data_IF_024468953289
#
_entry.id   IF_024468953289
#
_cell.length_a   1.000
_cell.length_b   1.000
_cell.length_c   1.000
_cell.angle_alpha   90.00
_cell.angle_beta   90.00
_cell.angle_gamma   90.00
#
_symmetry.space_group_name_H-M   'P 1'
#
loop_
_entity.id
_entity.type
_entity.pdbx_description
1 polymer ?
#
# COMPACT_ATOMS: atom_id res chain seq x y z
N UNK A 1 9.37 -10.84 -8.87
CA UNK A 1 10.20 -11.74 -8.55
C UNK A 1 11.54 -11.87 -8.04
N UNK A 2 12.61 -11.41 -8.63
CA UNK A 2 13.59 -11.29 -7.88
C UNK A 2 14.22 -10.03 -8.01
N UNK A 3 12.83 -8.97 -7.41
CA UNK A 3 13.36 -7.85 -6.37
C UNK A 3 12.83 -8.21 -5.04
N UNK A 4 11.56 -9.33 -4.96
CA UNK A 4 10.93 -9.88 -3.39
C UNK A 4 12.16 -10.45 -2.85
N UNK A 5 13.03 -11.18 -3.93
CA UNK A 5 14.08 -12.29 -3.41
C UNK A 5 14.71 -11.57 -2.87
N UNK A 6 15.16 -10.47 -3.35
CA UNK A 6 16.10 -9.64 -2.80
C UNK A 6 15.91 -8.45 -1.24
N UNK A 7 14.96 -8.49 -0.99
CA UNK A 7 13.73 -7.69 -0.43
C UNK A 7 13.66 -8.73 0.94
N UNK A 8 13.41 -9.69 0.56
CA UNK A 8 12.95 -10.85 1.39
C UNK A 8 14.52 -11.50 1.96
N UNK A 9 15.56 -11.20 1.16
CA UNK A 9 17.17 -11.83 1.81
C UNK A 9 17.64 -11.22 3.14
N UNK A 10 18.63 -12.02 3.96
CA UNK A 10 19.27 -11.13 4.98
C UNK A 10 20.04 -10.42 4.62
N UNK A 11 20.13 -9.83 3.41
CA UNK A 11 21.51 -8.82 2.83
C UNK A 11 20.90 -7.62 2.65
N UNK A 12 21.42 -6.62 3.24
CA UNK A 12 21.10 -4.79 3.07
C UNK A 12 21.84 -4.47 1.82
N UNK A 13 23.26 -5.46 1.83
CA UNK A 13 24.07 -4.63 0.65
C UNK A 13 23.97 -5.30 -1.15
N UNK A 14 23.23 -6.43 -0.81
CA UNK A 14 22.30 -6.72 -2.44
C UNK A 14 21.08 -5.73 -2.27
N UNK A 15 20.74 -5.66 -1.67
CA UNK A 15 19.30 -3.97 -2.24
C UNK A 15 20.49 -2.53 -2.32
N UNK A 16 20.92 -2.51 -1.57
CA UNK A 16 22.04 -1.17 -1.74
C UNK A 16 22.85 -1.47 -3.18
N UNK A 17 23.26 -2.20 -3.45
CA UNK A 17 23.96 -2.73 -4.76
C UNK A 17 23.28 -2.71 -5.78
N UNK A 18 22.10 -3.30 -5.94
CA UNK A 18 21.13 -3.19 -6.86
C UNK A 18 20.60 -1.74 -7.12
N UNK A 19 20.15 -1.02 -6.33
CA UNK A 19 19.41 0.27 -6.24
C UNK A 19 20.45 1.29 -6.72
N UNK A 20 22.16 0.59 -6.89
CA UNK A 20 23.21 1.64 -7.10
C UNK A 20 23.17 2.76 -6.28
N UNK A 21 23.30 2.56 -5.26
CA UNK A 21 22.93 3.70 -3.89
C UNK A 21 24.32 3.52 -2.87
N UNK A 22 24.63 4.03 -2.26
CA UNK A 22 25.67 3.82 -1.09
C UNK A 22 24.79 4.05 0.42
N UNK A 23 25.04 2.74 0.81
CA UNK A 23 24.50 2.43 2.61
C UNK A 23 24.36 3.08 3.16
N UNK A 24 23.25 3.90 3.68
CA UNK A 24 22.83 4.90 4.62
C UNK A 24 22.22 4.78 5.86
N UNK A 25 23.43 4.06 6.82
CA UNK A 25 22.55 3.80 8.41
C UNK A 25 22.20 4.88 9.01
N UNK A 26 22.63 6.23 8.71
CA UNK A 26 21.88 7.01 9.52
C UNK A 26 20.56 7.11 9.09
N UNK A 27 20.35 7.10 7.63
CA UNK A 27 18.44 6.85 7.32
C UNK A 27 17.92 5.55 7.66
N UNK A 28 18.75 4.51 8.22
CA UNK A 28 18.13 2.69 8.12
C UNK A 28 17.94 3.30 9.58
N UNK A 29 18.73 3.91 10.43
CA UNK A 29 18.44 4.06 11.99
C UNK A 29 17.48 4.67 12.47
N UNK A 30 17.01 5.79 11.62
CA UNK A 30 16.01 7.33 11.77
C UNK A 30 15.18 6.70 11.21
N UNK A 31 14.76 5.83 10.19
CA UNK A 31 13.49 5.20 9.91
C UNK A 31 13.24 4.38 10.26
N UNK A 32 14.39 3.07 10.80
CA UNK A 32 13.54 2.57 11.86
C UNK A 32 12.91 3.12 12.89
N UNK A 33 13.59 4.04 13.97
CA UNK A 33 12.76 4.82 14.88
C UNK A 33 12.09 5.33 14.53
N UNK A 34 11.54 5.60 14.02
CA UNK A 34 10.40 6.76 13.20
C UNK A 34 9.12 6.20 12.54
N UNK A 35 9.27 5.22 11.43
CA UNK A 35 8.56 4.65 10.38
C UNK A 35 8.50 3.26 10.57
N UNK A 36 9.54 2.71 10.86
CA UNK A 36 8.92 1.03 10.90
C UNK A 36 8.50 0.53 12.06
N UNK A 37 8.82 1.34 13.65
CA UNK A 37 8.01 1.24 15.20
C UNK A 37 6.73 1.64 14.56
N UNK A 38 6.25 2.92 13.79
CA UNK A 38 5.05 2.72 13.58
C UNK A 38 4.24 1.78 12.74
N UNK A 39 4.73 1.15 11.40
CA UNK A 39 4.59 0.11 11.12
C UNK A 39 3.96 -1.27 11.78
N UNK A 40 4.89 -1.67 13.01
CA UNK A 40 5.29 -2.70 13.66
C UNK A 40 3.96 -2.29 14.74
N UNK A 41 3.76 -1.30 15.01
CA UNK A 41 3.01 -0.71 16.22
C UNK A 41 3.09 -2.12 17.11
N UNK A 42 3.48 -1.38 17.84
CA UNK A 42 3.98 -2.87 18.87
C UNK A 42 3.77 -3.97 19.02
N UNK A 43 3.49 -4.48 18.13
CA UNK A 43 3.60 -5.97 17.94
C UNK A 43 5.33 -6.48 17.77
N UNK A 44 5.41 -7.64 18.26
CA UNK A 44 6.62 -8.09 18.42
C UNK A 44 6.82 -8.96 17.29
N UNK A 45 8.07 -8.37 16.24
CA UNK A 45 8.88 -9.03 15.37
C UNK A 45 10.04 -9.17 15.57
N UNK A 46 10.24 -10.42 14.80
CA UNK A 46 11.59 -10.64 15.09
C UNK A 46 11.95 -9.95 13.89
N UNK A 47 13.49 -9.82 14.28
CA UNK A 47 15.03 -9.07 13.95
C UNK A 47 14.82 -9.17 12.44
N UNK A 48 15.12 -10.39 12.06
CA UNK A 48 14.99 -10.30 10.35
C UNK A 48 13.87 -9.87 9.45
N UNK A 49 12.54 -9.73 10.04
CA UNK A 49 11.42 -9.10 9.64
C UNK A 49 11.63 -8.10 9.62
N UNK A 50 12.09 -7.02 11.06
CA UNK A 50 12.11 -5.66 10.90
C UNK A 50 13.34 -5.28 9.98
N UNK A 51 14.26 -6.21 9.71
CA UNK A 51 14.94 -5.66 8.42
C UNK A 51 14.89 -5.51 7.47
N UNK A 52 13.84 -6.72 7.05
CA UNK A 52 13.32 -6.31 5.74
C UNK A 52 12.40 -5.23 5.46
N UNK A 53 11.80 -4.61 6.72
CA UNK A 53 11.01 -3.50 6.41
C UNK A 53 12.18 -2.57 6.20
N UNK A 54 13.28 -2.24 6.96
CA UNK A 54 14.09 -1.37 7.16
C UNK A 54 14.41 -1.05 5.62
N UNK A 55 15.09 -2.48 5.31
CA UNK A 55 15.82 -2.50 3.52
C UNK A 55 14.51 -2.13 2.78
N UNK A 56 13.09 -2.57 2.49
CA UNK A 56 12.17 -1.80 2.02
C UNK A 56 11.99 -0.41 2.07
N UNK A 57 11.52 -0.11 3.18
CA UNK A 57 11.15 1.17 3.49
C UNK A 57 12.10 2.44 2.98
N UNK A 58 13.22 2.11 3.35
CA UNK A 58 14.70 2.91 3.23
C UNK A 58 14.94 2.92 1.73
N UNK A 59 15.24 2.05 1.32
CA UNK A 59 15.45 2.11 -0.33
C UNK A 59 14.95 1.51 -1.26
N UNK A 60 13.65 0.54 -1.04
CA UNK A 60 12.78 0.31 -1.83
C UNK A 60 13.11 -0.87 -2.75
N UNK A 61 13.07 -0.86 -4.35
CA UNK A 61 13.00 -1.50 -4.97
C UNK A 61 13.20 -0.29 -6.33
N UNK A 62 13.79 -1.31 -8.02
CA UNK A 62 13.91 -0.23 -9.00
C UNK A 62 12.64 0.53 -9.64
N UNK A 63 11.18 -0.48 -8.95
CA UNK A 63 10.13 -0.02 -9.34
C UNK A 63 9.40 0.54 -8.58
N UNK A 64 10.00 0.40 -7.37
CA UNK A 64 9.20 1.67 -6.00
C UNK A 64 9.71 2.55 -5.68
N UNK A 65 11.22 2.94 -6.32
CA UNK A 65 12.03 4.35 -5.88
C UNK A 65 11.58 5.19 -5.98
N UNK A 66 10.04 5.34 -6.67
CA UNK A 66 9.22 6.86 -7.02
C UNK A 66 8.74 6.96 -5.88
N UNK A 67 8.16 5.99 -5.10
CA UNK A 67 7.65 6.18 -3.70
C UNK A 67 8.59 6.43 -2.22
N UNK A 68 7.96 7.41 -1.52
CA UNK A 68 8.94 7.80 -0.58
C UNK A 68 8.35 6.76 0.13
N UNK A 69 9.74 7.20 1.47
CA UNK A 69 9.72 5.92 2.71
C UNK A 69 8.71 5.80 3.22
N UNK A 70 7.87 6.57 3.74
CA UNK A 70 6.02 7.13 4.41
C UNK A 70 5.18 6.09 3.45
N UNK A 71 5.03 6.04 2.04
CA UNK A 71 4.75 5.51 1.02
C UNK A 71 4.66 3.95 1.09
N UNK A 72 5.91 4.00 0.74
CA UNK A 72 6.40 1.82 0.94
C UNK A 72 5.65 1.37 2.40
N UNK A 73 6.05 2.16 3.50
CA UNK A 73 5.62 1.52 4.77
C UNK A 73 4.00 1.54 4.92
N UNK A 74 3.45 2.66 4.08
CA UNK A 74 2.42 2.54 4.22
C UNK A 74 1.63 1.10 2.68
N UNK A 75 2.89 0.33 2.31
CA UNK A 75 2.32 -0.49 1.32
C UNK A 75 2.35 -1.80 2.39
N UNK A 76 3.05 -1.80 3.18
CA UNK A 76 3.47 -2.76 4.13
C UNK A 76 2.16 -2.87 4.87
N UNK A 77 1.32 -1.51 5.41
CA UNK A 77 0.50 -1.89 6.21
C UNK A 77 -0.63 -2.11 5.67
N UNK A 78 -0.72 -1.79 4.58
CA UNK A 78 -1.78 -2.38 2.99
C UNK A 78 -1.79 -3.90 2.98
N UNK A 79 -1.09 -4.24 2.91
CA UNK A 79 -0.65 -5.85 3.00
C UNK A 79 -1.28 -6.61 4.16
N UNK A 80 -0.55 -6.27 5.23
CA UNK A 80 -1.11 -6.19 6.53
C UNK A 80 -2.61 -6.67 6.75
N UNK A 81 -2.86 -5.20 6.28
CA UNK A 81 -4.53 -5.08 6.14
C UNK A 81 -5.59 -6.26 5.65
N UNK A 82 -4.51 -6.71 4.12
CA UNK A 82 -5.51 -7.10 3.39
C UNK A 82 -5.08 -8.91 4.09
N UNK A 83 -4.22 -9.12 4.46
CA UNK A 83 -3.89 -10.48 4.54
C UNK A 83 -3.65 -10.66 5.87
N UNK A 84 -4.09 -10.11 7.18
CA UNK A 84 -3.79 -10.32 8.64
C UNK A 84 -2.71 -11.02 8.86
N UNK A 85 -0.96 -10.82 8.29
CA UNK A 85 0.21 -10.99 8.48
C UNK A 85 1.05 -10.22 8.02
N UNK A 86 2.24 -9.86 8.48
CA UNK A 86 3.23 -9.41 7.61
C UNK A 86 3.86 -10.15 6.64
N UNK A 87 4.36 -9.40 5.76
CA UNK A 87 5.12 -9.94 4.60
C UNK A 87 6.59 -10.12 4.95
N UNK A 88 6.37 -12.04 5.23
CA UNK A 88 7.82 -12.61 5.64
C UNK A 88 8.62 -13.63 4.37
N UNK A 89 7.37 -14.08 3.55
CA UNK A 89 7.78 -14.98 2.38
C UNK A 89 8.43 -14.26 1.15
N UNK A 90 8.98 -14.90 0.16
CA UNK A 90 9.20 -14.10 -1.23
C UNK A 90 8.03 -13.79 -1.86
N UNK A 91 6.95 -14.81 -1.54
CA UNK A 91 5.32 -14.61 -2.46
C UNK A 91 4.99 -13.33 -2.13
N UNK A 92 5.00 -13.43 -0.46
CA UNK A 92 4.68 -11.63 -0.14
C UNK A 92 5.11 -10.69 -0.23
N UNK A 93 6.38 -10.63 -0.25
CA UNK A 93 7.10 -9.52 -0.91
C UNK A 93 6.71 -9.00 -2.18
N UNK A 94 6.84 -10.22 -3.25
CA UNK A 94 6.36 -10.47 -4.22
C UNK A 94 4.83 -9.44 -4.45
N UNK A 95 4.13 -9.42 -3.79
CA UNK A 95 2.29 -9.12 -3.76
C UNK A 95 2.44 -7.68 -3.09
N UNK A 96 3.42 -7.52 -2.32
CA UNK A 96 3.89 -6.09 -1.28
C UNK A 96 4.62 -5.07 -2.76
N UNK A 97 5.44 -5.30 -3.29
CA UNK A 97 5.87 -4.70 -4.70
C UNK A 97 4.72 -4.61 -5.73
N UNK A 98 4.29 -5.52 -5.64
CA UNK A 98 3.06 -5.24 -6.90
C UNK A 98 1.86 -4.28 -6.36
N UNK A 99 1.46 -4.65 -5.24
CA UNK A 99 0.92 -3.37 -4.82
C UNK A 99 1.43 -1.87 -5.10
N UNK A 100 2.65 -1.79 -4.30
CA UNK A 100 3.72 -0.90 -4.53
C UNK A 100 3.78 -0.09 -6.01
N UNK A 101 3.45 -1.37 -6.89
CA UNK A 101 3.27 -0.77 -8.37
C UNK A 101 2.06 -0.51 -9.28
N UNK A 102 0.86 -0.41 -7.93
CA UNK A 102 -0.05 -0.39 -8.68
C UNK A 102 -0.50 -1.64 -9.48
N UNK A 103 -0.28 -2.83 -8.96
CA UNK A 103 -0.71 -4.10 -9.38
C UNK A 103 -1.74 -5.08 -8.83
N UNK A 104 -2.24 -6.33 -9.32
CA UNK A 104 -2.50 -6.57 -7.89
C UNK A 104 -1.89 -8.01 -7.65
N UNK A 105 -1.88 -8.16 -6.28
CA UNK A 105 -1.32 -9.25 -5.76
C UNK A 105 -1.79 -10.65 -6.38
N UNK A 106 -0.54 -11.19 -6.37
CA UNK A 106 -1.12 -12.89 -6.59
C UNK A 106 -1.98 -13.52 -5.92
N UNK A 107 -1.84 -13.26 -4.22
CA UNK A 107 -2.90 -13.85 -3.35
C UNK A 107 -3.77 -13.35 -3.54
N UNK A 108 -5.59 -13.31 -3.00
CA UNK A 108 -6.44 -12.83 -2.94
C UNK A 108 -7.21 -12.93 -1.72
N UNK A 109 -7.40 -11.81 -1.29
CA UNK A 109 -8.35 -11.71 0.43
C UNK A 109 -9.74 -11.51 -0.05
N UNK A 110 -10.89 -12.56 0.02
CA UNK A 110 -12.52 -12.57 0.04
C UNK A 110 -12.77 -11.36 1.20
N UNK A 111 -12.07 -12.08 2.32
CA UNK A 111 -12.59 -10.50 3.42
C UNK A 111 -12.17 -9.00 2.91
N UNK A 112 -11.11 -9.01 2.51
CA UNK A 112 -10.25 -7.78 2.30
C UNK A 112 -11.25 -7.01 1.16
N UNK A 113 -11.33 -7.89 0.15
CA UNK A 113 -12.67 -7.26 -0.97
C UNK A 113 -13.83 -7.11 -0.52
N UNK A 114 -14.65 -8.14 0.32
CA UNK A 114 -15.91 -8.06 1.17
C UNK A 114 -15.66 -6.58 1.85
N UNK A 115 -14.97 -5.96 2.77
CA UNK A 115 -14.90 -4.94 3.15
C UNK A 115 -14.77 -3.75 2.40
N UNK A 116 -13.89 -3.73 1.38
CA UNK A 116 -13.83 -3.53 0.62
C UNK A 116 -15.43 -2.85 -0.58
N UNK A 117 -15.94 -3.64 -0.87
CA UNK A 117 -16.98 -3.65 -1.26
C UNK A 117 -18.38 -2.59 -0.23
N UNK A 118 -18.13 -2.69 0.88
CA UNK A 118 -18.78 -2.11 1.98
C UNK A 118 -18.59 -0.81 1.74
N UNK A 119 -17.25 -0.65 1.90
CA UNK A 119 -16.30 0.89 1.39
C UNK A 119 -16.92 1.37 -0.10
N UNK A 120 -16.81 0.64 -0.62
CA UNK A 120 -16.60 1.25 -2.21
C UNK A 120 -18.84 1.40 -1.93
N UNK A 121 -19.27 1.50 -1.87
CA UNK A 121 -20.88 1.08 -1.00
C UNK A 121 -21.26 2.46 -1.06
N UNK A 122 -20.31 2.87 0.24
CA UNK A 122 -20.03 3.99 1.30
C UNK A 122 -19.94 5.53 -0.13
N UNK A 123 -18.80 5.00 -0.43
CA UNK A 123 -18.25 6.39 -1.37
C UNK A 123 -18.90 6.48 -2.66
N UNK A 124 -19.24 5.64 -3.38
CA UNK A 124 -19.86 5.38 -4.31
C UNK A 124 -21.49 5.50 -4.68
N UNK A 125 -22.05 4.82 -3.23
CA UNK A 125 -24.22 5.06 -3.29
C UNK A 125 -24.60 4.20 -4.32
N UNK A 126 -23.69 2.64 -4.36
CA UNK A 126 -24.23 1.92 -5.17
C UNK A 126 -23.52 0.45 -5.24
N UNK A 127 -24.12 -0.50 -5.25
CA UNK A 127 -23.22 -1.85 -5.32
C UNK A 127 -21.94 -1.91 -6.37
N UNK A 128 -20.99 -2.25 -6.51
CA UNK A 128 -19.45 -2.44 -7.37
C UNK A 128 -20.29 -3.41 -8.01
N UNK A 129 -19.93 -3.23 -9.33
CA UNK A 129 -20.05 -4.33 -10.43
C UNK A 129 -18.50 -4.77 -11.05
N UNK A 130 -18.39 -5.90 -10.20
CA UNK A 130 -17.12 -6.75 -10.48
C UNK A 130 -16.48 -6.50 -11.97
N UNK A 131 -17.75 -6.94 -13.24
CA UNK A 131 -17.47 -7.42 -14.20
C UNK A 131 -16.93 -5.75 -14.86
N UNK A 132 -17.22 -4.68 -14.22
CA UNK A 132 -16.77 -2.97 -14.81
C UNK A 132 -15.50 -2.90 -14.10
N UNK A 133 -14.38 -2.12 -14.97
CA UNK A 133 -13.26 -2.06 -14.74
C UNK A 133 -12.83 -1.18 -13.66
N UNK A 134 -13.51 -0.41 -13.64
CA UNK A 134 -13.45 1.33 -12.65
C UNK A 134 -14.17 0.61 -11.31
N UNK A 135 -14.95 0.14 -10.97
CA UNK A 135 -15.62 -0.40 -9.81
C UNK A 135 -14.55 -1.69 -9.42
N UNK A 136 -13.96 -2.91 -10.48
CA UNK A 136 -12.98 -3.60 -9.86
C UNK A 136 -11.89 -3.27 -9.59
N UNK A 137 -11.57 -1.73 -10.18
CA UNK A 137 -10.09 -0.91 -9.54
C UNK A 137 -10.46 -0.21 -8.21
N UNK A 138 -11.49 -0.32 -8.26
CA UNK A 138 -12.35 0.78 -7.01
C UNK A 138 -12.12 0.28 -5.71
N UNK A 139 -12.63 -1.08 -6.22
CA UNK A 139 -12.60 -2.29 -4.97
C UNK A 139 -11.18 -3.03 -4.36
N UNK A 140 -10.46 -2.99 -5.49
CA UNK A 140 -8.93 -3.80 -5.71
C UNK A 140 -7.93 -2.95 -4.91
N UNK A 141 -8.11 -1.37 -5.48
CA UNK A 141 -7.73 -0.21 -4.59
C UNK A 141 -7.91 -0.27 -3.16
N UNK A 142 -8.74 -0.22 -2.68
CA UNK A 142 -9.36 -0.16 -1.18
C UNK A 142 -9.19 -1.44 -0.43
N UNK A 143 -9.36 -2.67 -1.20
CA UNK A 143 -8.92 -3.74 -0.60
C UNK A 143 -6.84 -4.28 -0.46
N UNK A 144 -6.79 -3.75 -1.01
CA UNK A 144 -4.96 -4.04 -0.78
C UNK A 144 -4.53 -2.98 -0.99
N UNK A 145 -5.00 -1.57 -1.34
CA UNK A 145 -3.96 -0.01 -1.33
C UNK A 145 -3.51 -0.08 -2.61
N UNK A 146 -3.49 -0.14 -3.56
CA UNK A 146 -2.73 -0.32 -4.77
C UNK A 146 -2.39 1.28 -4.67
N UNK A 147 -0.93 1.58 -5.24
CA UNK A 147 -0.41 2.60 -5.71
C UNK A 147 -0.66 2.98 -7.05
N UNK A 148 -0.92 4.44 -7.08
CA UNK A 148 -0.73 4.71 -8.67
C UNK A 148 0.46 4.84 -9.67
N UNK A 149 0.39 4.70 -10.90
CA UNK A 149 1.77 4.87 -11.26
C UNK A 149 2.15 6.37 -11.62
N UNK A 150 1.19 6.96 -11.82
CA UNK A 150 1.49 8.58 -11.72
C UNK A 150 0.41 9.20 -10.78
N UNK A 151 0.94 9.81 -10.08
CA UNK A 151 0.22 10.28 -8.87
C UNK A 151 -0.10 12.17 -9.32
N UNK A 152 -1.27 12.47 -9.32
CA UNK A 152 -1.90 13.49 -8.83
C UNK A 152 -2.15 14.48 -8.39
N UNK A 153 -1.41 15.62 -7.41
CA UNK A 153 -1.86 15.76 -6.09
C UNK A 153 -3.41 16.51 -6.64
N UNK A 154 -3.45 16.97 -7.64
CA UNK A 154 -5.01 17.59 -7.82
C UNK A 154 -5.98 16.47 -7.44
N UNK A 155 -6.11 15.55 -8.01
CA UNK A 155 -6.94 14.31 -8.16
C UNK A 155 -6.86 13.96 -6.70
N UNK A 156 -5.67 14.08 -5.46
CA UNK A 156 -6.04 13.48 -4.23
C UNK A 156 -6.44 14.30 -3.44
N UNK A 157 -6.32 15.40 -3.73
CA UNK A 157 -7.22 16.92 -3.30
C UNK A 157 -8.46 16.76 -3.47
N UNK A 158 -9.15 16.52 -4.31
CA UNK A 158 -10.68 16.32 -5.25
C UNK A 158 -10.67 15.12 -4.78
N UNK A 159 -10.09 13.66 -4.11
CA UNK A 159 -10.43 12.89 -3.60
C UNK A 159 -11.00 12.93 -2.03
N UNK A 160 -9.64 13.30 -1.59
CA UNK A 160 -9.33 14.27 -0.01
C UNK A 160 -10.59 15.08 0.42
N UNK A 161 -11.72 16.00 -0.26
CA UNK A 161 -12.74 16.31 -0.01
C UNK A 161 -13.83 15.57 0.17
N UNK A 162 -13.96 14.52 -1.21
CA UNK A 162 -14.89 13.10 -0.94
C UNK A 162 -14.93 12.60 0.14
N UNK A 163 -13.66 12.09 0.59
CA UNK A 163 -13.25 11.71 1.84
C UNK A 163 -14.34 12.10 3.35
N UNK A 164 -13.69 13.41 3.28
CA UNK A 164 -14.36 14.18 3.99
C UNK A 164 -15.53 14.48 4.48
N UNK A 165 -16.26 14.33 3.09
CA UNK A 165 -17.82 14.44 3.25
C UNK A 165 -18.28 13.18 3.54
N UNK A 166 -17.65 12.04 2.77
CA UNK A 166 -18.54 11.02 3.79
C UNK A 166 -17.74 10.17 4.77
N UNK A 167 -16.78 10.92 5.75
CA UNK A 167 -16.40 10.17 6.82
C UNK A 167 -16.53 10.95 7.67
N UNK A 168 -16.96 12.20 7.56
CA UNK A 168 -16.75 13.60 8.32
C UNK A 168 -15.29 13.37 9.04
N UNK A 169 -13.89 13.00 8.97
CA UNK A 169 -12.51 13.24 9.40
C UNK A 169 -11.89 13.08 8.28
N UNK A 170 -10.34 12.91 9.36
CA UNK A 170 -9.46 13.55 8.29
C UNK A 170 -8.58 12.12 8.03
N UNK A 171 -8.03 11.67 7.04
CA UNK A 171 -7.38 10.52 6.69
C UNK A 171 -6.41 9.94 8.09
N UNK A 172 -6.43 8.78 8.61
CA UNK A 172 -5.52 8.99 10.15
C UNK A 172 -5.11 7.44 9.83
N UNK A 173 -5.44 6.16 8.94
CA UNK A 173 -4.96 5.19 9.06
C UNK A 173 -4.76 4.79 7.41
N UNK A 174 -4.11 3.74 6.90
CA UNK A 174 -3.84 2.93 5.70
C UNK A 174 -5.24 2.95 5.13
N UNK A 175 -6.12 2.37 5.53
CA UNK A 175 -7.22 2.41 5.03
C UNK A 175 -7.87 3.48 4.49
N UNK A 176 -7.70 4.56 5.06
CA UNK A 176 -8.41 5.81 4.85
C UNK A 176 -7.80 6.38 3.59
N UNK A 177 -6.33 6.06 3.33
CA UNK A 177 -5.69 6.54 2.00
C UNK A 177 -5.78 5.50 1.20
N UNK A 178 -6.19 4.19 1.32
CA UNK A 178 -6.43 3.17 0.34
C UNK A 178 -8.40 3.90 -0.20
N UNK A 179 -8.68 4.43 0.50
CA UNK A 179 -9.99 4.75 -0.08
C UNK A 179 -10.19 6.22 -0.79
N UNK A 180 -8.95 6.87 -0.28
CA UNK A 180 -8.61 8.09 -0.93
C UNK A 180 -8.26 7.89 -2.46
N UNK A 181 -7.18 6.90 -2.60
CA UNK A 181 -6.67 6.47 -3.92
C UNK A 181 -7.79 5.91 -4.56
N UNK A 182 -8.89 5.07 -4.37
CA UNK A 182 -9.70 4.45 -5.43
C UNK A 182 -10.71 5.69 -5.38
N UNK A 183 -10.62 6.65 -5.17
CA UNK A 183 -11.54 7.76 -5.33
C UNK A 183 -10.79 8.81 -6.46
N UNK A 184 -9.35 9.05 -6.29
CA UNK A 184 -8.89 9.58 -7.41
C UNK A 184 -8.30 8.84 -8.29
N UNK A 185 -8.45 7.16 -8.50
CA UNK A 185 -7.68 6.81 -9.50
C UNK A 185 -8.42 5.32 -10.22
N UNK A 186 -9.61 5.31 -9.62
CA UNK A 186 -10.20 4.08 -10.05
C UNK A 186 -10.70 4.69 -11.27
N UNK A 187 -11.29 5.29 -11.63
CA UNK A 187 -12.55 6.23 -12.26
C UNK A 187 -13.71 5.53 -12.08
N UNK A 188 -14.34 5.30 -10.81
CA UNK A 188 -15.46 4.47 -10.50
C UNK A 188 -16.55 5.78 -10.34
N UNK A 189 -17.64 5.53 -10.80
CA UNK A 189 -18.65 6.67 -10.77
C UNK A 189 -20.25 6.16 -9.75
N UNK A 190 -19.86 7.71 -8.70
CA UNK A 190 -21.41 7.09 -7.97
C UNK A 190 -22.35 7.77 -8.72
N UNK A 191 -22.99 6.82 -7.93
CA UNK A 191 -24.37 6.12 -8.45
C UNK A 191 -25.27 7.61 -8.40
N UNK A 192 -26.24 7.74 -9.38
CA UNK A 192 -27.17 8.93 -9.40
C UNK A 192 -28.36 8.84 -8.02
N UNK A 193 -28.43 9.15 -7.42
CA UNK A 193 -29.69 8.75 -6.41
C UNK A 193 -31.15 9.72 -7.19
N UNK A 194 -31.54 8.47 -6.92
CA UNK A 194 -33.17 8.99 -7.43
C UNK A 194 -33.82 8.98 -6.32
#
# INVERSE_FOLDING_TARGET
MEDAKVISGNNIGEVVVRMGVQRDREAEDYLNSTIVERVVAEVNIDVATREKFIKFITYGTKSTKTLGAGERAGVINSYRSAFSHFPESVEDWNDVIKIANGRWPSNRSEIAEDKAKIEFEKVYRRAPIMRDSHDNAAVTIIAYGLRPANRSLVSETAALATFKAVYLHIPTSAQDWDIIRAVAYSGARRGINN
#
